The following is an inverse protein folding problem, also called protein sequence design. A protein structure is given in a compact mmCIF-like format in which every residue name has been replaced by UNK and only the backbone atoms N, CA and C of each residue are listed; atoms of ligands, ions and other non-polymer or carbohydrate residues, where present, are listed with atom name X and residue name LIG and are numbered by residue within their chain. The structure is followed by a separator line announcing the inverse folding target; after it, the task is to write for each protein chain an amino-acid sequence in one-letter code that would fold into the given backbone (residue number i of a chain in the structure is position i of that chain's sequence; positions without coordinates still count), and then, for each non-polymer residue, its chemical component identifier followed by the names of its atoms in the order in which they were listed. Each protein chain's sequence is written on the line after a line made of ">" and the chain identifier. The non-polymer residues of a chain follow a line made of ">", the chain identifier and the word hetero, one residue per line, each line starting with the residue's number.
data_IF_385537849307
#
_entry.id   IF_385537849307
#
_cell.length_a   1.000
_cell.length_b   1.000
_cell.length_c   1.000
_cell.angle_alpha   90.00
_cell.angle_beta   90.00
_cell.angle_gamma   90.00
#
_symmetry.space_group_name_H-M   'P 1'
#
loop_
_entity.id
_entity.type
_entity.pdbx_description
1 polymer ?
#
# COMPACT_ATOMS: atom_id res chain seq x y z
N UNK A 1 18.65 6.06 -6.80
CA UNK A 1 17.36 4.68 -6.61
C UNK A 1 17.33 3.99 -7.59
N UNK A 2 16.29 2.98 -7.46
CA UNK A 2 16.63 1.50 -8.18
C UNK A 2 15.59 1.88 -9.28
N UNK A 3 15.89 1.53 -10.69
CA UNK A 3 14.78 1.41 -11.61
C UNK A 3 13.41 0.01 -11.42
N UNK A 4 12.99 0.09 -11.19
CA UNK A 4 11.48 -0.89 -11.16
C UNK A 4 12.40 -1.71 -12.19
N UNK A 5 12.55 -1.76 -13.36
CA UNK A 5 13.28 -2.51 -14.20
C UNK A 5 14.45 -3.81 -13.80
N UNK A 6 15.28 -2.84 -12.25
CA UNK A 6 16.00 -3.63 -12.08
C UNK A 6 15.80 -4.13 -11.09
N UNK A 7 14.37 -4.18 -10.20
CA UNK A 7 13.58 -4.54 -9.32
C UNK A 7 13.26 -5.85 -9.67
N UNK A 8 12.51 -6.07 -10.67
CA UNK A 8 11.91 -6.92 -11.79
C UNK A 8 12.75 -7.90 -11.66
N UNK A 9 14.32 -7.41 -12.40
CA UNK A 9 15.15 -9.02 -12.97
C UNK A 9 15.52 -9.00 -11.54
N UNK A 10 15.71 -8.67 -10.36
CA UNK A 10 15.94 -9.34 -9.31
C UNK A 10 14.89 -10.64 -8.64
N UNK A 11 13.58 -10.02 -8.98
CA UNK A 11 12.39 -10.70 -8.76
C UNK A 11 12.75 -11.60 -9.18
N UNK A 12 12.93 -11.69 -11.15
CA UNK A 12 13.18 -12.72 -11.53
C UNK A 12 13.84 -14.12 -11.26
N UNK A 13 15.03 -13.98 -10.62
CA UNK A 13 15.55 -14.88 -9.62
C UNK A 13 15.50 -15.33 -8.43
N UNK A 14 14.28 -14.97 -7.92
CA UNK A 14 13.88 -15.17 -6.39
C UNK A 14 12.87 -16.59 -7.01
N UNK A 15 12.23 -17.51 -6.03
CA UNK A 15 11.67 -18.72 -5.89
C UNK A 15 9.99 -17.63 -5.53
N UNK A 16 8.93 -18.57 -5.85
CA UNK A 16 7.55 -18.02 -5.81
C UNK A 16 7.02 -17.72 -4.59
N UNK A 17 7.57 -18.13 -3.37
CA UNK A 17 7.73 -17.83 -2.18
C UNK A 17 8.37 -16.17 -1.78
N UNK A 18 9.30 -16.04 -2.02
CA UNK A 18 9.90 -15.06 -1.88
C UNK A 18 9.41 -13.69 -2.80
N UNK A 19 8.72 -14.13 -3.74
CA UNK A 19 7.92 -12.84 -4.75
C UNK A 19 6.28 -12.73 -4.01
N UNK A 20 5.66 -13.93 -3.44
CA UNK A 20 4.92 -14.13 -2.45
C UNK A 20 4.52 -12.81 -1.56
N UNK A 21 5.85 -13.12 -0.53
CA UNK A 21 6.37 -11.83 0.62
C UNK A 21 6.95 -10.53 0.05
N UNK A 22 7.40 -10.82 -1.15
CA UNK A 22 7.88 -8.94 -1.79
C UNK A 22 6.10 -8.40 -1.99
N UNK A 23 5.22 -8.75 -2.55
CA UNK A 23 3.71 -8.57 -2.88
C UNK A 23 3.51 -8.57 -1.38
N UNK A 24 3.17 -9.32 -0.67
CA UNK A 24 2.55 -9.14 0.69
C UNK A 24 3.21 -7.92 1.56
N UNK A 25 4.64 -7.36 1.46
CA UNK A 25 5.38 -6.35 1.64
C UNK A 25 4.21 -4.99 1.13
N UNK A 26 4.22 -5.05 -0.12
CA UNK A 26 3.44 -4.13 -0.52
C UNK A 26 1.99 -4.02 0.34
N UNK A 27 1.24 -4.65 0.16
CA UNK A 27 -0.46 -4.73 0.76
C UNK A 27 0.14 -4.19 2.44
N UNK A 28 1.06 -4.46 3.00
CA UNK A 28 1.35 -4.29 4.26
C UNK A 28 1.63 -2.79 4.40
N UNK A 29 2.68 -1.85 3.72
CA UNK A 29 2.48 -0.84 3.57
C UNK A 29 1.59 0.23 2.83
N UNK A 30 0.78 -0.14 2.05
CA UNK A 30 -0.40 0.66 1.33
C UNK A 30 -1.67 0.19 2.11
N UNK A 31 -1.52 -0.95 2.62
CA UNK A 31 -3.26 -1.14 3.04
C UNK A 31 -3.37 -1.26 5.11
N UNK A 32 -2.18 -0.51 5.37
CA UNK A 32 -1.95 -1.01 6.65
C UNK A 32 -2.67 0.31 8.01
N UNK A 33 -2.58 1.39 7.29
CA UNK A 33 -3.04 2.15 7.28
C UNK A 33 -4.68 2.60 8.09
N UNK A 34 -5.62 1.24 7.23
CA UNK A 34 -7.03 1.31 8.23
C UNK A 34 -7.05 1.67 9.56
N UNK A 35 -6.50 1.78 10.40
CA UNK A 35 -6.40 2.31 11.59
C UNK A 35 -6.03 3.13 11.98
N UNK A 36 -6.16 3.74 11.37
CA UNK A 36 -6.18 5.96 11.60
C UNK A 36 -7.61 6.13 11.87
N UNK A 37 -7.99 6.88 13.24
CA UNK A 37 -8.94 7.53 13.74
C UNK A 37 -8.91 8.61 13.91
N UNK A 38 -8.18 9.46 12.88
CA UNK A 38 -7.99 10.77 12.86
C UNK A 38 -9.12 10.93 11.57
N UNK A 39 -9.38 10.58 11.10
CA UNK A 39 -10.53 11.05 9.78
C UNK A 39 -11.69 10.20 10.10
N UNK A 40 -12.84 10.30 10.84
CA UNK A 40 -14.03 9.88 10.96
C UNK A 40 -14.95 10.65 10.11
N UNK A 41 -16.11 10.00 9.58
CA UNK A 41 -16.28 8.64 9.47
C UNK A 41 -15.48 8.10 8.41
N UNK A 42 -15.62 6.47 8.43
CA UNK A 42 -14.78 5.74 7.38
C UNK A 42 -15.96 5.25 7.23
N UNK A 43 -15.93 4.68 6.03
CA UNK A 43 -16.82 3.80 4.88
C UNK A 43 -16.17 2.67 5.54
N UNK A 44 -17.33 1.89 6.25
CA UNK A 44 -16.67 0.95 6.66
C UNK A 44 -16.56 -0.51 6.36
N UNK A 45 -17.19 -0.61 4.85
CA UNK A 45 -17.04 -1.57 3.76
C UNK A 45 -15.55 -1.68 3.28
N UNK A 46 -15.11 -0.22 3.03
CA UNK A 46 -13.92 -0.29 2.86
C UNK A 46 -12.47 -0.65 3.45
N UNK A 47 -12.52 -0.07 4.70
CA UNK A 47 -12.35 -0.03 5.79
C UNK A 47 -11.17 -0.97 6.79
N UNK A 48 -12.90 -2.08 6.68
CA UNK A 48 -12.56 -3.49 6.51
C UNK A 48 -12.16 -4.66 5.91
N UNK A 49 -12.30 -3.99 4.05
CA UNK A 49 -11.26 -4.67 3.35
C UNK A 49 -10.11 -4.46 3.54
N UNK A 50 -9.66 -3.14 3.44
CA UNK A 50 -8.54 -2.65 3.78
C UNK A 50 -7.24 -3.50 5.13
N UNK A 51 -8.18 -3.58 6.17
CA UNK A 51 -8.01 -4.39 7.10
C UNK A 51 -7.70 -5.72 6.61
N UNK A 52 -8.53 -6.30 6.04
CA UNK A 52 -8.62 -7.94 5.34
C UNK A 52 -7.16 -8.37 4.53
N UNK A 53 -7.11 -7.63 3.85
CA UNK A 53 -6.06 -7.34 2.62
C UNK A 53 -4.51 -7.37 3.65
N UNK A 54 -4.38 -6.28 4.33
CA UNK A 54 -3.40 -6.23 5.50
C UNK A 54 -3.35 -7.25 6.50
N UNK A 55 -4.25 -8.01 6.93
CA UNK A 55 -4.29 -9.87 7.38
C UNK A 55 -3.73 -10.79 6.87
N UNK A 56 -4.24 -10.59 5.93
CA UNK A 56 -3.52 -11.76 4.54
C UNK A 56 -2.37 -11.78 4.17
N UNK A 57 -1.41 -10.60 4.18
CA UNK A 57 -0.72 -10.13 3.90
C UNK A 57 0.16 -11.25 4.76
N UNK A 58 -0.29 -10.20 5.86
CA UNK A 58 1.26 -10.77 7.41
C UNK A 58 0.34 -12.40 7.62
N UNK A 59 -0.15 -12.85 7.16
CA UNK A 59 -0.43 -14.57 6.68
C UNK A 59 0.71 -15.12 6.05
N UNK A 60 0.53 -14.65 5.01
CA UNK A 60 1.60 -14.45 3.78
C UNK A 60 3.34 -14.33 4.34
N UNK A 61 3.82 -13.36 4.93
CA UNK A 61 4.89 -13.22 5.46
C UNK A 61 4.95 -13.82 6.98
N UNK A 62 4.19 -14.70 7.37
CA UNK A 62 4.35 -15.67 8.28
C UNK A 62 4.75 -17.23 7.89
N UNK A 63 4.99 -17.44 6.60
CA UNK A 63 5.39 -18.56 5.61
C UNK A 63 4.02 -19.13 5.55
N UNK A 64 2.70 -19.24 5.99
CA UNK A 64 1.73 -19.16 5.92
C UNK A 64 0.37 -19.34 4.69
N UNK A 65 1.36 -18.96 3.49
CA UNK A 65 0.31 -18.44 2.04
C UNK A 65 -0.65 -19.18 1.81
N UNK A 66 -0.03 -20.85 1.85
CA UNK A 66 -1.21 -21.91 1.42
C UNK A 66 -1.95 -21.86 2.40
N UNK A 67 -2.65 -21.39 3.75
CA UNK A 67 -3.57 -21.42 4.49
C UNK A 67 -4.53 -20.04 3.97
N UNK A 68 -4.46 -18.91 2.87
CA UNK A 68 -5.00 -17.98 2.51
C UNK A 68 -5.74 -18.37 1.17
N UNK A 69 -7.44 -18.06 0.78
CA UNK A 69 -7.89 -17.97 -0.55
C UNK A 69 -7.99 -16.84 -1.50
N UNK A 70 -6.45 -16.61 -1.93
CA UNK A 70 -6.17 -15.05 -2.37
C UNK A 70 -7.43 -14.79 -3.48
N UNK A 71 -7.59 -15.61 -4.21
CA UNK A 71 -8.83 -15.76 -5.18
C UNK A 71 -10.23 -14.70 -4.56
N UNK A 72 -10.65 -15.60 -3.27
CA UNK A 72 -11.76 -15.25 -2.68
C UNK A 72 -12.02 -14.26 -1.99
N UNK A 73 -10.76 -13.55 -1.35
CA UNK A 73 -10.26 -12.08 -0.97
C UNK A 73 -10.30 -11.17 -2.38
N UNK A 74 -9.83 -11.67 -3.39
CA UNK A 74 -9.76 -10.62 -4.54
C UNK A 74 -11.38 -10.32 -5.17
N UNK A 75 -12.10 -11.36 -5.27
CA UNK A 75 -13.48 -11.57 -5.58
C UNK A 75 -14.31 -10.24 -4.48
N UNK A 76 -13.58 -10.51 -3.28
CA UNK A 76 -14.97 -9.64 -2.20
C UNK A 76 -14.25 -8.25 -2.44
N UNK A 77 -13.00 -8.30 -2.92
CA UNK A 77 -12.83 -6.27 -3.14
C UNK A 77 -12.75 -6.29 -4.27
N UNK A 78 -13.31 -6.86 -5.50
CA UNK A 78 -13.93 -6.19 -6.54
C UNK A 78 -15.62 -6.12 -6.22
N UNK A 79 -15.78 -6.94 -5.49
CA UNK A 79 -17.19 -6.29 -5.18
C UNK A 79 -17.71 -5.01 -4.54
N UNK A 80 -16.39 -4.37 -3.21
CA UNK A 80 -16.40 -3.60 -2.43
C UNK A 80 -16.03 -2.55 -3.98
N UNK A 81 -15.28 -2.87 -4.86
CA UNK A 81 -14.70 -1.57 -5.69
C UNK A 81 -15.80 -1.67 -6.88
N UNK A 82 -16.72 -2.12 -7.25
CA UNK A 82 -18.09 -1.94 -7.78
C UNK A 82 -19.12 -0.78 -7.15
N UNK A 83 -19.26 -1.42 -5.81
CA UNK A 83 -20.25 -0.18 -5.25
C UNK A 83 -19.58 0.77 -4.77
N UNK A 84 -18.00 1.55 -4.95
CA UNK A 84 -17.57 2.46 -4.58
C UNK A 84 -18.07 3.55 -5.87
N UNK A 85 -18.18 4.69 -5.39
CA UNK A 85 -18.44 5.68 -6.09
C UNK A 85 -16.61 6.63 -6.38
N UNK A 86 -16.31 6.43 -7.12
CA UNK A 86 -14.90 7.04 -7.53
C UNK A 86 -14.87 8.60 -7.63
N UNK A 87 -16.15 9.78 -8.22
CA UNK A 87 -16.71 10.59 -8.05
C UNK A 87 -17.45 11.07 -5.97
N UNK A 88 -16.87 10.45 -5.67
CA UNK A 88 -17.33 10.76 -3.78
C UNK A 88 -16.19 11.49 -3.19
N UNK A 89 -16.56 12.07 -2.00
CA UNK A 89 -15.91 12.67 -1.34
C UNK A 89 -14.24 12.36 -1.39
N UNK A 90 -13.46 13.39 -1.35
CA UNK A 90 -11.87 13.15 -1.77
C UNK A 90 -11.33 12.32 -0.77
N UNK A 91 -11.38 11.56 0.55
CA UNK A 91 -11.07 10.72 1.35
C UNK A 91 -11.70 9.44 0.73
N UNK A 92 -13.08 9.02 0.53
CA UNK A 92 -13.63 8.38 -0.55
C UNK A 92 -12.30 8.14 -2.01
N UNK A 93 -12.42 8.67 -2.90
CA UNK A 93 -11.29 8.71 -3.59
C UNK A 93 -10.08 8.06 -3.26
N UNK A 94 -9.52 8.93 -2.24
CA UNK A 94 -8.29 8.25 -1.77
C UNK A 94 -8.08 6.80 -1.06
N UNK A 95 -9.06 6.16 -0.61
CA UNK A 95 -9.38 4.57 -0.28
C UNK A 95 -9.46 3.78 -0.97
N UNK A 96 -10.35 4.27 -2.46
CA UNK A 96 -10.41 3.75 -3.24
C UNK A 96 -8.93 3.40 -4.49
N UNK A 97 -8.27 4.51 -4.49
CA UNK A 97 -7.14 3.93 -4.89
C UNK A 97 -6.53 3.06 -4.30
N UNK A 98 -6.60 2.93 -3.09
CA UNK A 98 -5.86 1.88 -2.06
C UNK A 98 -6.43 0.14 -2.86
N UNK A 99 -7.43 0.59 -2.56
CA UNK A 99 -8.59 -0.90 -2.89
C UNK A 99 -7.95 -1.52 -4.86
N UNK A 100 -7.75 -0.56 -5.47
CA UNK A 100 -7.48 -0.76 -6.82
C UNK A 100 -5.86 -1.31 -6.48
N UNK A 101 -4.93 -0.68 -6.23
CA UNK A 101 -3.63 -1.13 -5.86
C UNK A 101 -3.70 -2.38 -5.14
N UNK A 102 -4.57 -2.50 -3.93
CA UNK A 102 -4.39 -3.67 -3.53
C UNK A 102 -4.90 -5.20 -4.12
N UNK A 103 -6.34 -4.70 -5.09
CA UNK A 103 -6.49 -5.57 -6.69
C UNK A 103 -5.13 -5.92 -7.49
N UNK A 104 -4.55 -4.50 -7.61
CA UNK A 104 -3.10 -5.29 -8.59
C UNK A 104 -2.20 -5.97 -8.02
N UNK A 105 -2.02 -5.75 -6.12
CA UNK A 105 -0.97 -6.96 -6.18
C UNK A 105 -1.48 -8.23 -5.87
N UNK A 106 -2.89 -8.37 -5.11
CA UNK A 106 -3.49 -9.65 -5.28
C UNK A 106 -3.83 -10.65 -6.27
N UNK A 107 -3.73 -9.66 -7.95
CA UNK A 107 -3.81 -10.15 -9.43
C UNK A 107 -2.29 -11.07 -9.14
N UNK A 108 -0.95 -10.17 -9.03
CA UNK A 108 -0.01 -10.60 -8.47
C UNK A 108 0.63 -11.61 -7.92
N UNK A 109 -0.10 -11.63 -6.60
CA UNK A 109 -0.22 -13.01 -5.51
C UNK A 109 -0.76 -14.07 -6.02
N UNK A 110 -1.49 -13.82 -6.93
CA UNK A 110 -2.16 -15.42 -7.26
C UNK A 110 -1.30 -15.85 -8.25
N UNK A 111 -0.70 -14.89 -9.04
CA UNK A 111 -0.40 -15.35 -10.32
C UNK A 111 1.93 -14.74 -10.40
N UNK A 112 2.53 -15.54 -8.80
CA UNK A 112 4.13 -14.79 -8.83
C UNK A 112 5.01 -14.96 -9.67
N UNK A 113 4.17 -15.77 -11.14
CA UNK A 113 5.37 -15.89 -12.36
C UNK A 113 5.28 -14.71 -12.84
N UNK A 114 4.19 -14.31 -13.24
CA UNK A 114 3.24 -13.33 -13.76
C UNK A 114 4.05 -11.96 -13.65
N UNK A 115 5.33 -11.28 -14.12
CA UNK A 115 6.40 -10.58 -13.58
C UNK A 115 5.76 -9.05 -13.81
N UNK A 116 5.17 -8.93 -14.76
CA UNK A 116 4.41 -7.80 -15.47
C UNK A 116 2.70 -7.35 -14.26
N UNK A 117 2.44 -8.45 -13.68
CA UNK A 117 1.19 -8.05 -12.84
C UNK A 117 2.64 -7.22 -11.32
N UNK A 118 3.48 -7.98 -11.15
CA UNK A 118 4.37 -7.08 -10.29
C UNK A 118 4.87 -5.56 -10.75
N UNK A 119 5.28 -5.85 -11.81
CA UNK A 119 5.65 -4.34 -12.45
C UNK A 119 4.29 -2.96 -12.40
N UNK A 120 3.03 -3.79 -12.53
CA UNK A 120 2.36 -2.92 -12.34
C UNK A 120 1.78 -2.07 -11.28
N UNK A 121 2.16 -3.46 -10.28
CA UNK A 121 1.70 -3.22 -8.42
C UNK A 121 2.94 -2.24 -7.82
N UNK A 122 4.68 -2.18 -8.95
CA UNK A 122 5.60 -0.97 -8.38
C UNK A 122 5.38 0.23 -8.74
N UNK A 123 4.66 0.09 -10.33
CA UNK A 123 4.47 1.50 -10.65
C UNK A 123 3.87 2.25 -9.84
N UNK A 124 2.00 2.03 -9.47
CA UNK A 124 1.30 1.98 -8.48
C UNK A 124 1.61 2.87 -7.42
N UNK A 125 2.75 2.07 -7.11
CA UNK A 125 3.34 2.08 -5.51
C UNK A 125 4.21 3.38 -5.28
N UNK A 126 4.92 3.49 -6.49
CA UNK A 126 5.60 4.69 -7.10
C UNK A 126 4.56 5.82 -6.72
N UNK A 127 4.05 5.84 -7.67
CA UNK A 127 2.05 6.77 -7.87
C UNK A 127 2.09 7.20 -6.79
N UNK A 128 1.72 6.59 -5.65
CA UNK A 128 0.47 6.38 -4.55
C UNK A 128 1.75 6.88 -3.79
N UNK A 129 3.21 7.18 -3.44
CA UNK A 129 3.89 7.47 -2.67
C UNK A 129 4.66 9.01 -2.82
N UNK A 130 4.66 9.16 -4.62
CA UNK A 130 5.16 10.40 -5.08
C UNK A 130 4.13 11.35 -4.65
N UNK A 131 2.73 11.13 -5.06
CA UNK A 131 1.63 11.54 -5.13
C UNK A 131 1.41 12.20 -3.63
N UNK A 132 1.68 11.46 -2.69
CA UNK A 132 1.08 11.76 -0.97
C UNK A 132 2.72 12.74 -0.60
N UNK A 133 3.82 12.19 -1.24
CA UNK A 133 4.66 13.24 -0.91
C UNK A 133 4.64 14.71 -1.52
N UNK A 134 3.99 14.73 -3.02
CA UNK A 134 4.17 16.19 -3.68
C UNK A 134 2.89 16.83 -3.02
N UNK A 135 1.84 16.41 -2.73
CA UNK A 135 0.66 17.08 -2.17
C UNK A 135 0.72 17.36 -0.60
N UNK A 136 1.80 16.51 0.13
CA UNK A 136 2.31 17.17 1.54
C UNK A 136 3.04 18.01 1.31
N UNK A 137 4.00 18.31 0.69
CA UNK A 137 5.26 19.36 0.08
C UNK A 137 4.10 21.06 -0.40
N UNK A 138 3.42 20.43 -1.01
CA UNK A 138 2.65 21.67 -1.76
C UNK A 138 1.51 22.70 -0.71
N UNK A 139 0.89 21.70 0.09
CA UNK A 139 -0.50 22.18 1.17
C UNK A 139 0.04 22.51 2.18
N UNK A 140 1.07 21.94 2.76
CA UNK A 140 2.00 21.62 3.96
C UNK A 140 3.23 21.67 4.37
N UNK A 141 3.87 22.37 3.56
CA UNK A 141 5.01 22.86 3.63
C UNK A 141 5.59 23.83 4.25
N UNK A 142 6.01 23.92 5.57
CA UNK A 142 5.83 25.29 6.75
C UNK A 142 6.71 24.52 8.08
N UNK A 143 6.74 25.49 8.96
CA UNK A 143 7.17 25.64 9.81
C UNK A 143 7.16 24.53 11.25
N UNK A 144 6.14 23.65 11.10
CA UNK A 144 5.49 23.14 12.05
C UNK A 144 5.34 21.73 11.43
N UNK A 145 5.37 21.14 10.37
CA UNK A 145 5.44 19.87 9.93
C UNK A 145 6.40 20.05 8.24
N UNK A 146 7.28 18.39 7.75
CA UNK A 146 7.97 17.96 6.97
C UNK A 146 7.46 16.76 6.67
N UNK A 147 7.03 16.87 5.10
CA UNK A 147 6.46 15.71 4.66
C UNK A 147 7.74 14.75 4.87
N UNK A 148 7.47 13.53 4.95
CA UNK A 148 8.22 12.02 5.13
C UNK A 148 8.54 12.00 3.80
N UNK A 149 10.00 11.76 3.44
CA UNK A 149 9.97 11.65 1.95
C UNK A 149 9.72 10.07 1.08
N UNK A 150 8.50 10.14 0.64
CA UNK A 150 7.56 8.78 0.65
C UNK A 150 8.29 8.24 -0.27
N UNK A 151 8.99 8.51 -1.66
CA UNK A 151 8.53 8.24 -2.51
C UNK A 151 10.47 7.31 -2.43
N UNK A 152 10.97 8.33 -1.61
CA UNK A 152 12.49 7.51 -1.34
C UNK A 152 12.12 6.54 -0.15
N UNK A 153 11.73 6.77 0.38
CA UNK A 153 11.11 5.49 1.42
C UNK A 153 10.54 4.33 1.08
N UNK A 154 10.00 4.36 -0.34
CA UNK A 154 9.68 3.16 -0.75
C UNK A 154 10.51 2.95 -1.78
N UNK A 155 11.33 3.55 -1.95
CA UNK A 155 12.40 2.68 -3.26
C UNK A 155 13.67 2.22 -2.91
N UNK A 156 13.79 2.86 -1.13
CA UNK A 156 14.54 1.59 -0.31
C UNK A 156 14.01 0.59 -0.04
N UNK A 157 12.82 0.46 0.32
CA UNK A 157 12.09 0.00 0.89
C UNK A 157 11.65 -1.72 -0.37
N UNK A 158 11.54 -1.13 -1.06
CA UNK A 158 11.83 -2.18 -2.32
C UNK A 158 13.11 -2.70 -2.82
N UNK A 159 13.79 -1.79 -2.54
CA UNK A 159 15.15 -1.99 -3.46
C UNK A 159 15.66 -3.44 -2.61
N UNK A 160 15.07 -3.19 -0.67
CA UNK A 160 15.70 -4.69 0.20
C UNK A 160 15.10 -5.86 -0.33
N UNK A 161 13.66 -5.15 -0.22
CA UNK A 161 12.45 -6.37 -0.45
C UNK A 161 13.05 -7.22 -2.02
N UNK A 162 13.84 -6.88 -3.02
CA UNK A 162 14.10 -7.97 -4.61
C UNK A 162 15.42 -8.01 -3.80
N UNK A 163 16.14 -7.48 -3.65
CA UNK A 163 17.90 -7.61 -3.41
C UNK A 163 18.64 -7.92 -1.99
N UNK A 164 17.57 -8.17 -1.33
CA UNK A 164 18.27 -8.29 0.17
C UNK A 164 18.01 -9.80 0.28
N UNK A 165 18.10 -10.32 1.32
CA UNK A 165 17.70 -11.64 2.05
C UNK A 165 16.22 -11.32 2.88
N UNK A 166 15.19 -12.39 2.36
CA UNK A 166 14.16 -11.41 3.14
C UNK A 166 14.64 -12.00 5.06
N UNK A 167 14.35 -11.44 5.91
CA UNK A 167 14.19 -11.64 7.06
C UNK A 167 12.93 -10.84 7.72
N UNK A 168 12.18 -12.23 8.08
CA UNK A 168 10.49 -11.95 8.31
C UNK A 168 10.48 -10.80 8.90
N UNK A 169 11.04 -11.24 10.56
CA UNK A 169 10.58 -9.70 11.29
C UNK A 169 11.56 -8.27 10.71
N UNK A 170 12.07 -8.19 10.32
CA UNK A 170 13.11 -6.81 9.49
C UNK A 170 11.87 -6.38 8.72
N UNK A 171 11.69 -7.15 7.97
CA UNK A 171 10.98 -6.61 6.42
C UNK A 171 9.59 -6.21 6.75
N UNK A 172 8.62 -6.82 7.80
CA UNK A 172 7.75 -5.98 8.38
C UNK A 172 7.40 -5.01 9.25
N UNK A 173 8.67 -4.78 9.79
CA UNK A 173 8.71 -3.71 10.77
C UNK A 173 8.88 -2.47 9.53
N UNK A 174 10.37 -2.85 8.73
CA UNK A 174 10.28 -1.82 7.38
C UNK A 174 9.01 -1.26 6.82
N UNK A 175 8.04 -2.03 6.45
CA UNK A 175 7.12 -1.80 5.82
C UNK A 175 5.35 -1.48 6.87
N UNK A 176 5.81 -1.69 8.32
CA UNK A 176 5.01 -1.13 9.01
C UNK A 176 5.86 0.15 9.54
N UNK A 177 6.66 0.61 9.03
CA UNK A 177 7.44 1.82 9.17
C UNK A 177 7.11 2.81 8.51
N UNK A 178 7.20 2.49 7.24
CA UNK A 178 6.59 3.24 6.20
C UNK A 178 5.01 3.20 6.27
N UNK A 179 4.12 2.80 6.43
CA UNK A 179 2.74 2.49 6.66
C UNK A 179 2.52 3.29 7.68
N UNK A 180 2.87 3.73 8.64
CA UNK A 180 2.79 4.71 9.55
C UNK A 180 2.98 6.28 9.22
N UNK A 181 4.15 6.33 8.72
CA UNK A 181 4.33 8.06 7.99
C UNK A 181 3.60 8.03 6.76
N UNK A 182 3.25 7.15 5.80
CA UNK A 182 2.01 7.56 4.72
C UNK A 182 0.73 7.53 5.48
N UNK A 183 0.81 6.88 6.33
CA UNK A 183 -0.87 7.31 7.55
C UNK A 183 -1.03 8.50 7.92
N UNK A 184 0.81 8.66 8.85
CA UNK A 184 0.36 10.52 9.19
C UNK A 184 -0.04 11.78 8.22
N UNK A 185 0.79 11.24 6.52
CA UNK A 185 0.61 12.29 5.52
C UNK A 185 -0.95 12.06 5.01
N UNK A 186 -1.15 11.32 4.96
CA UNK A 186 -2.98 10.95 4.96
C UNK A 186 -3.71 11.55 5.94
N UNK A 187 -3.12 11.65 6.98
CA UNK A 187 -4.40 11.68 8.95
C UNK A 187 -4.20 13.77 8.24
N UNK A 188 -2.65 14.09 7.74
CA UNK A 188 -3.05 15.78 7.62
C UNK A 188 -3.57 15.99 6.84
N UNK A 189 -3.60 15.48 5.82
CA UNK A 189 -4.45 15.52 3.87
C UNK A 189 -5.61 16.06 4.66
N UNK A 190 -6.14 15.39 5.24
CA UNK A 190 -7.37 15.04 5.23
C UNK A 190 -8.11 15.59 6.90
N UNK A 191 -7.47 15.56 7.96
CA UNK A 191 -8.13 15.95 9.37
C UNK A 191 -7.66 17.91 9.46
N UNK A 192 -7.09 18.19 8.20
CA UNK A 192 -7.09 19.72 8.43
C UNK A 192 -8.20 19.94 7.31
N UNK A 193 -8.61 19.53 6.25
CA UNK A 193 -9.54 19.87 4.90
C UNK A 193 -10.63 19.96 5.68
N UNK A 194 -10.82 19.30 6.54
CA UNK A 194 -12.30 19.38 8.14
C UNK A 194 -12.78 20.70 9.00
N UNK A 195 -11.55 21.43 8.54
CA UNK A 195 -11.50 22.88 9.15
C UNK A 195 -11.79 23.75 8.75
N UNK A 196 -11.56 24.02 7.44
CA UNK A 196 -11.65 24.82 6.41
C UNK A 196 -13.51 25.32 5.87
N UNK A 197 -14.16 24.38 5.95
CA UNK A 197 -15.34 24.11 5.96
C UNK A 197 -16.53 24.65 6.74
N UNK A 198 -15.91 25.49 7.90
CA UNK A 198 -16.81 26.25 9.46
C UNK A 198 -16.07 27.87 9.14
N UNK A 199 -15.91 28.15 8.16
CA UNK A 199 -15.27 29.82 8.13
C UNK A 199 -16.25 30.71 7.29
#
# INVERSE_FOLDING_TARGET
>A
MSSIDEDLRQAESRSNEERLRIGALLLVRYCGFHHINGFTPWFEAQRDMLKAVSDVARVILDGRAAEVELADLRESLTAVLQENDPEGPPFEAEIFDHLVFADDVLDFLISPAELSKLSRALERADELAEAHEELGREEYGGENWEPAPLGLMESEARERDTRGELHDPSDLERSEGFSARYAEAIEKLFAMAGQDEDE
#
